data_IF_851346748702
#
_entry.id   IF_851346748702
#
_cell.length_a   1.000
_cell.length_b   1.000
_cell.length_c   1.000
_cell.angle_alpha   90.00
_cell.angle_beta   90.00
_cell.angle_gamma   90.00
#
_symmetry.space_group_name_H-M   'P 1'
#
loop_
_entity.id
_entity.type
_entity.pdbx_description
1 polymer ?
#
# COMPACT_ATOMS: atom_id res chain seq x y z
N UNK A 1 13.61 -6.19 5.95
CA UNK A 1 13.52 -5.54 7.48
C UNK A 1 14.06 -6.25 8.39
N UNK A 2 14.56 -5.65 9.04
CA UNK A 2 14.91 -6.26 10.19
C UNK A 2 13.77 -6.25 11.43
N UNK A 3 13.12 -7.58 12.13
CA UNK A 3 12.55 -6.94 13.34
C UNK A 3 12.94 -7.65 14.58
N UNK A 4 13.30 -6.48 15.89
CA UNK A 4 14.08 -7.23 16.69
C UNK A 4 13.80 -7.16 17.92
N UNK A 5 13.73 -8.55 18.48
CA UNK A 5 12.36 -8.41 19.62
C UNK A 5 13.47 -8.77 21.13
N UNK A 6 13.77 -8.01 22.15
CA UNK A 6 14.82 -8.22 23.22
C UNK A 6 14.12 -8.81 24.42
N UNK A 7 14.19 -9.93 25.05
CA UNK A 7 14.18 -10.32 26.28
C UNK A 7 15.09 -10.64 26.82
N UNK A 8 15.06 -10.38 28.28
CA UNK A 8 15.47 -9.70 29.38
C UNK A 8 14.77 -10.91 30.33
N UNK A 9 14.60 -11.78 30.48
CA UNK A 9 13.53 -12.60 31.17
C UNK A 9 14.98 -13.75 31.89
N UNK A 10 14.59 -14.47 33.22
CA UNK A 10 15.89 -15.59 33.34
C UNK A 10 14.57 -16.64 33.89
N UNK A 11 15.37 -17.95 33.62
CA UNK A 11 16.24 -18.40 32.33
C UNK A 11 15.43 -17.71 31.23
N UNK A 12 17.14 -18.01 30.37
CA UNK A 12 16.81 -17.25 29.05
C UNK A 12 15.66 -17.62 27.76
N UNK A 13 15.05 -16.77 27.17
CA UNK A 13 13.77 -17.25 26.49
C UNK A 13 14.22 -17.47 24.89
N UNK A 14 13.31 -18.84 24.83
CA UNK A 14 13.41 -18.32 23.00
C UNK A 14 12.50 -17.31 22.85
N UNK A 15 12.49 -16.75 21.60
CA UNK A 15 11.61 -15.93 20.92
C UNK A 15 10.89 -16.25 19.74
N UNK A 16 9.73 -16.33 19.55
CA UNK A 16 9.01 -16.76 18.63
C UNK A 16 8.48 -15.78 17.86
N UNK A 17 8.33 -15.23 16.21
CA UNK A 17 7.74 -14.19 15.77
C UNK A 17 6.70 -14.54 14.85
N UNK A 18 5.50 -13.94 15.36
CA UNK A 18 4.22 -14.42 14.82
C UNK A 18 3.68 -13.02 13.72
N UNK A 19 3.00 -13.29 12.49
CA UNK A 19 2.53 -12.29 11.46
C UNK A 19 1.12 -12.63 11.39
N UNK A 20 0.29 -11.39 11.93
CA UNK A 20 -1.42 -11.97 11.87
C UNK A 20 -1.81 -13.51 12.42
N UNK A 21 -1.02 -13.86 13.52
CA UNK A 21 -1.59 -14.90 14.35
C UNK A 21 -0.84 -16.32 14.21
N UNK A 22 0.23 -16.34 12.62
CA UNK A 22 0.53 -17.58 12.08
C UNK A 22 1.97 -17.30 12.32
N UNK A 23 3.01 -18.38 13.47
CA UNK A 23 3.91 -18.69 13.41
C UNK A 23 5.29 -18.50 11.96
N UNK A 24 6.62 -17.11 12.21
CA UNK A 24 6.99 -17.59 10.37
C UNK A 24 8.15 -18.22 11.29
N UNK A 25 8.73 -17.44 12.72
CA UNK A 25 10.58 -18.14 13.32
C UNK A 25 10.42 -18.11 14.36
N UNK A 26 11.30 -18.89 15.08
CA UNK A 26 11.80 -18.51 16.58
C UNK A 26 13.37 -19.01 16.93
N UNK A 27 14.04 -17.67 17.25
CA UNK A 27 15.07 -17.27 17.01
C UNK A 27 15.43 -16.96 18.59
N UNK A 28 16.32 -17.50 19.52
CA UNK A 28 16.65 -16.70 20.71
C UNK A 28 17.63 -15.65 20.67
N UNK A 29 17.96 -14.77 19.37
CA UNK A 29 18.89 -13.71 19.55
C UNK A 29 17.91 -12.62 19.27
N UNK A 30 16.48 -13.14 19.37
CA UNK A 30 15.27 -12.06 19.09
C UNK A 30 15.15 -11.35 17.84
N UNK A 31 16.58 -11.82 16.88
CA UNK A 31 16.37 -10.74 15.50
C UNK A 31 16.17 -11.16 14.28
N UNK A 32 14.67 -11.09 13.87
CA UNK A 32 14.30 -11.58 12.59
C UNK A 32 14.92 -10.86 10.90
N UNK A 33 15.27 -11.50 9.98
CA UNK A 33 15.28 -11.21 8.88
C UNK A 33 14.39 -11.17 8.00
N UNK A 34 13.67 -10.58 7.40
CA UNK A 34 12.75 -10.58 6.18
C UNK A 34 13.01 -9.67 5.03
N UNK A 35 13.35 -10.64 3.96
CA UNK A 35 14.23 -10.58 3.02
C UNK A 35 13.31 -9.72 1.67
N UNK A 36 12.05 -9.58 1.58
CA UNK A 36 10.83 -8.86 0.58
C UNK A 36 9.60 -8.30 1.46
N UNK A 37 9.92 -7.21 1.37
CA UNK A 37 8.88 -6.02 1.83
C UNK A 37 8.17 -5.68 0.78
N UNK A 38 7.21 -7.05 0.46
CA UNK A 38 5.97 -6.41 -0.47
C UNK A 38 5.17 -6.29 0.28
N UNK A 39 3.70 -5.07 -0.46
CA UNK A 39 2.48 -4.76 0.52
C UNK A 39 1.90 -5.89 1.24
N UNK A 40 2.59 -7.32 1.38
CA UNK A 40 1.84 -8.91 1.93
C UNK A 40 2.63 -8.60 2.95
N UNK A 41 4.16 -7.59 3.34
CA UNK A 41 4.60 -7.61 4.50
C UNK A 41 4.00 -6.84 5.85
N UNK A 42 3.18 -6.35 5.28
CA UNK A 42 1.78 -5.49 5.60
C UNK A 42 1.33 -6.91 7.19
N UNK A 43 1.16 -6.12 8.79
CA UNK A 43 0.11 -7.02 9.42
C UNK A 43 0.61 -6.54 10.81
N UNK A 44 0.08 -7.33 11.24
CA UNK A 44 0.49 -7.20 12.81
C UNK A 44 1.66 -8.40 13.02
N UNK A 45 2.84 -7.50 14.03
CA UNK A 45 3.63 -8.67 13.84
C UNK A 45 3.85 -8.47 15.74
N UNK A 46 3.82 -10.08 16.19
CA UNK A 46 3.95 -10.29 17.88
C UNK A 46 5.10 -11.06 18.01
N UNK A 47 6.11 -10.81 19.11
CA UNK A 47 7.30 -11.53 19.66
C UNK A 47 6.48 -12.25 20.71
N UNK A 48 6.70 -13.61 21.05
CA UNK A 48 6.10 -14.23 21.98
C UNK A 48 8.03 -15.08 22.60
N UNK A 49 8.22 -14.02 23.72
CA UNK A 49 9.00 -15.01 24.40
C UNK A 49 9.02 -15.97 25.52
N UNK A 50 9.69 -17.31 25.41
CA UNK A 50 9.17 -17.92 25.88
C UNK A 50 10.11 -18.85 26.84
N UNK A 51 10.15 -18.98 28.10
CA UNK A 51 11.17 -19.74 29.10
C UNK A 51 10.08 -20.77 29.88
N UNK A 52 10.83 -21.37 30.30
CA UNK A 52 10.14 -22.42 31.72
C UNK A 52 9.86 -21.75 33.12
N UNK A 53 10.10 -20.36 33.29
CA UNK A 53 9.27 -19.22 33.85
C UNK A 53 7.89 -18.49 33.35
N UNK A 54 7.42 -18.75 32.30
CA UNK A 54 6.93 -18.10 31.75
C UNK A 54 6.91 -17.28 30.69
N UNK A 55 5.76 -16.89 29.87
CA UNK A 55 6.09 -16.35 28.62
C UNK A 55 5.40 -14.77 28.66
N UNK A 56 6.30 -13.88 27.99
CA UNK A 56 5.72 -12.77 27.67
C UNK A 56 5.28 -12.47 25.99
N UNK A 57 4.48 -11.27 25.87
CA UNK A 57 4.09 -11.10 24.29
C UNK A 57 4.18 -9.54 24.23
N UNK A 58 4.64 -9.01 23.10
CA UNK A 58 4.58 -8.25 22.65
C UNK A 58 4.09 -7.84 21.20
N UNK A 59 3.62 -6.60 20.38
CA UNK A 59 3.16 -6.73 19.39
C UNK A 59 3.24 -4.71 18.68
N UNK A 60 3.39 -5.00 17.14
CA UNK A 60 3.90 -4.05 16.08
C UNK A 60 2.87 -4.22 15.05
N UNK A 61 2.20 -3.41 14.23
CA UNK A 61 1.53 -3.11 13.19
C UNK A 61 2.67 -2.44 12.37
N UNK A 62 2.50 -3.02 11.20
CA UNK A 62 3.54 -2.55 10.31
C UNK A 62 3.01 -2.40 9.28
N UNK A 63 2.65 -1.03 8.95
CA UNK A 63 2.12 -0.42 7.32
C UNK A 63 3.29 -0.69 6.41
N UNK A 64 3.28 -1.25 4.96
CA UNK A 64 3.93 -0.74 3.73
C UNK A 64 3.04 0.24 2.94
N UNK A 65 4.04 1.09 2.47
CA UNK A 65 3.31 2.02 1.43
C UNK A 65 4.00 1.91 0.29
N UNK A 66 2.70 2.24 -0.58
CA UNK A 66 3.26 1.35 -1.96
C UNK A 66 3.33 2.84 -3.05
N UNK A 67 4.33 3.20 -4.08
CA UNK A 67 3.91 4.71 -4.99
C UNK A 67 2.66 4.87 -5.56
N UNK A 68 2.00 5.63 -6.04
CA UNK A 68 1.00 5.27 -6.89
C UNK A 68 1.20 4.85 -8.30
N UNK A 69 1.00 3.86 -8.97
CA UNK A 69 1.15 3.36 -10.44
C UNK A 69 -0.59 3.82 -11.05
N UNK A 70 -0.29 4.70 -11.92
CA UNK A 70 -1.11 5.39 -13.11
C UNK A 70 -1.40 4.76 -14.07
N UNK A 71 -2.65 4.40 -14.68
CA UNK A 71 -2.97 3.84 -15.96
C UNK A 71 -4.17 4.40 -16.22
N UNK A 72 -3.78 4.67 -18.10
CA UNK A 72 -4.91 5.28 -19.15
C UNK A 72 -5.33 4.40 -19.55
N UNK A 73 -6.09 4.10 -19.74
CA UNK A 73 -7.58 2.81 -20.89
C UNK A 73 -6.85 3.43 -22.61
N UNK A 74 -6.71 4.85 -22.62
CA UNK A 74 -6.83 5.33 -24.10
C UNK A 74 -5.58 6.49 -23.99
N UNK A 75 -4.77 6.67 -24.24
CA UNK A 75 -3.60 7.44 -24.58
C UNK A 75 -3.90 8.64 -25.64
N UNK A 76 -4.65 7.88 -26.83
CA UNK A 76 -4.71 9.20 -27.83
C UNK A 76 -6.75 8.36 -28.40
N UNK A 77 -7.09 9.57 -28.27
CA UNK A 77 -8.49 9.40 -28.93
C UNK A 77 -8.75 10.61 -29.65
N UNK A 78 -9.06 10.27 -30.87
CA UNK A 78 -9.73 10.71 -32.56
C UNK A 78 -11.31 10.93 -32.34
N UNK A 79 -11.57 12.42 -32.19
CA UNK A 79 -12.77 12.27 -32.49
C UNK A 79 -13.50 13.74 -33.13
N UNK A 80 -14.55 13.65 -34.21
CA UNK A 80 -15.04 14.90 -34.43
C UNK A 80 -15.72 15.91 -34.25
N UNK A 81 -16.21 17.43 -34.46
CA UNK A 81 -16.94 18.17 -33.71
C UNK A 81 -18.09 17.19 -33.50
N UNK A 82 -18.80 18.09 -32.31
CA UNK A 82 -19.44 17.41 -31.82
C UNK A 82 -19.96 15.89 -31.15
N UNK A 83 -19.16 15.06 -31.45
CA UNK A 83 -19.11 14.27 -30.94
C UNK A 83 -18.89 14.01 -29.28
N UNK A 84 -19.22 12.96 -28.10
CA UNK A 84 -18.99 12.40 -27.37
C UNK A 84 -17.51 11.53 -27.09
N UNK A 85 -16.73 11.70 -25.77
CA UNK A 85 -15.70 11.45 -25.72
C UNK A 85 -15.62 10.93 -24.03
N UNK A 86 -15.23 9.71 -23.52
CA UNK A 86 -14.63 9.38 -22.17
C UNK A 86 -13.56 8.65 -22.56
N UNK A 87 -12.66 9.19 -20.80
CA UNK A 87 -11.19 8.38 -20.83
C UNK A 87 -11.08 7.94 -19.27
N UNK A 88 -10.77 6.98 -19.39
CA UNK A 88 -10.10 6.35 -17.87
C UNK A 88 -8.83 6.60 -17.20
N UNK A 89 -8.63 6.79 -16.32
CA UNK A 89 -7.54 7.04 -15.65
C UNK A 89 -7.81 6.04 -14.26
N UNK A 90 -6.95 5.21 -13.80
CA UNK A 90 -7.19 4.63 -13.28
C UNK A 90 -5.30 4.37 -12.23
N UNK A 91 -5.19 4.67 -10.61
CA UNK A 91 -4.24 4.80 -10.09
C UNK A 91 -4.62 3.94 -8.92
N UNK A 92 -3.41 3.34 -8.92
CA UNK A 92 -2.88 1.91 -6.86
C UNK A 92 -2.34 2.41 -6.82
N UNK A 93 -2.45 2.33 -5.26
CA UNK A 93 -1.21 2.68 -4.21
C UNK A 93 -1.73 2.70 -2.95
N UNK A 94 -0.87 2.50 -1.94
CA UNK A 94 -0.90 2.56 -0.58
C UNK A 94 -0.63 3.81 0.29
N UNK A 95 -1.18 5.03 0.67
CA UNK A 95 -2.30 5.14 0.39
C UNK A 95 -3.39 4.72 -1.05
N UNK A 96 -4.67 4.91 -0.70
CA UNK A 96 -5.46 4.93 -2.52
C UNK A 96 -4.74 6.26 -2.77
N UNK A 97 -4.76 6.59 -4.18
CA UNK A 97 -4.07 7.34 -4.96
C UNK A 97 -5.52 8.88 -4.98
N UNK A 98 -5.30 10.05 -5.01
CA UNK A 98 -6.27 11.10 -5.70
C UNK A 98 -5.87 11.21 -6.84
N UNK A 99 -7.09 11.26 -7.45
CA UNK A 99 -6.76 11.55 -9.44
C UNK A 99 -7.64 12.70 -9.60
N UNK A 100 -6.68 13.50 -10.58
CA UNK A 100 -7.38 14.89 -10.92
C UNK A 100 -7.25 14.43 -12.45
N UNK A 101 -8.12 15.26 -13.42
CA UNK A 101 -7.67 15.89 -14.50
C UNK A 101 -7.45 17.22 -15.19
N UNK A 102 -6.53 17.44 -15.91
CA UNK A 102 -6.14 18.65 -15.84
C UNK A 102 -5.71 18.55 -17.53
N UNK A 103 -6.26 20.04 -18.28
CA UNK A 103 -6.01 20.61 -19.80
C UNK A 103 -4.74 21.11 -19.34
N UNK A 104 -3.58 20.26 -20.63
CA UNK A 104 -2.52 21.32 -20.40
C UNK A 104 -2.49 22.93 -20.68
N UNK A 105 -3.30 23.45 -21.51
CA UNK A 105 -3.45 24.49 -21.62
C UNK A 105 -4.99 25.41 -21.12
N UNK A 106 -5.73 24.69 -20.72
CA UNK A 106 -6.77 25.53 -19.75
C UNK A 106 -7.23 24.67 -18.99
N UNK A 107 -8.22 25.36 -18.14
CA UNK A 107 -9.15 24.79 -16.74
C UNK A 107 -10.17 23.63 -17.13
N UNK A 108 -10.08 22.84 -16.77
CA UNK A 108 -11.30 21.78 -16.97
C UNK A 108 -12.18 21.80 -15.73
N UNK A 109 -13.75 22.04 -15.96
CA UNK A 109 -14.58 22.44 -15.05
C UNK A 109 -14.13 21.39 -13.36
N UNK A 110 -14.49 22.27 -12.50
CA UNK A 110 -13.85 21.68 -10.97
C UNK A 110 -14.73 20.51 -10.69
N UNK A 111 -15.47 19.95 -11.86
CA UNK A 111 -16.91 18.92 -11.71
C UNK A 111 -15.91 17.52 -12.03
N UNK A 112 -14.01 17.59 -12.32
CA UNK A 112 -14.07 16.50 -12.86
C UNK A 112 -12.14 16.08 -12.05
N UNK A 113 -12.82 16.69 -11.18
CA UNK A 113 -11.83 16.64 -9.90
C UNK A 113 -12.25 15.43 -8.50
N UNK A 114 -11.74 14.56 -8.32
CA UNK A 114 -12.08 13.37 -7.82
C UNK A 114 -12.71 11.67 -8.24
N UNK A 115 -12.65 12.04 -9.63
CA UNK A 115 -13.32 10.80 -10.75
C UNK A 115 -12.09 10.32 -11.69
N UNK A 116 -11.83 9.23 -11.57
CA UNK A 116 -10.72 8.67 -12.52
C UNK A 116 -11.44 8.99 -14.37
N UNK A 117 -12.82 9.35 -14.66
CA UNK A 117 -13.18 9.23 -15.41
C UNK A 117 -13.05 10.88 -15.78
N UNK A 118 -12.64 11.02 -17.20
CA UNK A 118 -12.71 12.30 -17.89
C UNK A 118 -14.05 12.09 -18.83
N UNK A 119 -15.19 13.23 -19.33
CA UNK A 119 -16.39 12.49 -19.85
C UNK A 119 -16.15 14.17 -20.62
N UNK A 120 -15.99 14.43 -22.09
CA UNK A 120 -16.24 15.38 -22.61
C UNK A 120 -17.21 15.47 -23.48
N UNK A 121 -18.17 16.26 -23.31
CA UNK A 121 -19.61 16.41 -24.42
C UNK A 121 -19.25 17.96 -25.33
N UNK A 122 -19.99 16.86 -26.86
CA UNK A 122 -19.97 18.10 -27.98
C UNK A 122 -18.66 18.99 -28.03
N UNK A 123 -17.73 18.41 -28.23
CA UNK A 123 -15.86 18.19 -28.09
C UNK A 123 -15.95 19.09 -29.79
N UNK A 124 -15.40 20.47 -28.89
CA UNK A 124 -15.01 21.60 -30.29
C UNK A 124 -13.61 21.46 -30.70
N UNK A 125 -13.60 21.78 -31.92
CA UNK A 125 -12.21 22.62 -32.36
C UNK A 125 -12.43 23.61 -32.11
N UNK A 126 -11.19 23.89 -30.85
CA UNK A 126 -10.58 25.75 -30.60
C UNK A 126 -9.91 26.43 -32.07
#
# INVERSE_FOLDING_TARGET
MNISCTSTGEPPADVTLFKNGEEIATESSGNFFLPFVTSDASGVYSCVATSVAGSAEDSISITVYTIPVVSIDERKVVVTSGDEMSVTCTANGNPEPSLSWSRLNGSLAEELVNTGKLSISNVKVD
#
